data_IF_379102723546
#
_entry.id   IF_379102723546
#
_cell.length_a   1.000
_cell.length_b   1.000
_cell.length_c   1.000
_cell.angle_alpha   90.00
_cell.angle_beta   90.00
_cell.angle_gamma   90.00
#
_symmetry.space_group_name_H-M   'P 1'
#
loop_
_entity.id
_entity.type
_entity.pdbx_description
1 polymer ?
#
# COMPACT_ATOMS: atom_id res chain seq x y z
N UNK A 1 9.79 1.18 -22.05
CA UNK A 1 9.38 1.36 -21.11
C UNK A 1 10.04 1.47 -19.89
N UNK A 2 9.76 2.60 -18.84
CA UNK A 2 10.53 2.49 -17.62
C UNK A 2 9.15 1.97 -16.23
N UNK A 3 10.20 1.47 -15.45
CA UNK A 3 9.31 0.62 -14.56
C UNK A 3 9.86 1.29 -12.68
N UNK A 4 8.95 1.61 -12.33
CA UNK A 4 9.58 2.23 -10.87
C UNK A 4 9.11 1.37 -9.84
N UNK A 5 10.08 0.68 -9.23
CA UNK A 5 9.69 -0.70 -8.17
C UNK A 5 9.53 -0.33 -7.02
N UNK A 6 8.25 0.29 -5.92
CA UNK A 6 8.77 0.88 -4.97
C UNK A 6 8.94 -0.16 -3.46
N UNK A 7 9.19 -1.48 -4.14
CA UNK A 7 9.18 -2.41 -2.88
C UNK A 7 10.80 -2.77 -2.65
N UNK A 8 11.56 -2.21 -3.34
CA UNK A 8 12.57 -2.31 -3.27
C UNK A 8 13.57 -1.93 -1.40
N UNK A 9 12.67 -0.95 -1.16
CA UNK A 9 12.87 -0.19 0.23
C UNK A 9 12.23 -0.90 1.01
N UNK A 10 12.27 -1.04 2.50
CA UNK A 10 11.97 -0.96 3.45
C UNK A 10 10.77 0.15 3.39
N UNK A 11 9.39 0.29 3.37
CA UNK A 11 8.94 1.19 3.46
C UNK A 11 7.30 1.36 4.38
N UNK A 12 6.44 2.29 4.55
CA UNK A 12 5.15 2.37 5.21
C UNK A 12 4.33 1.29 4.01
N UNK A 13 4.45 1.94 2.67
CA UNK A 13 3.61 1.46 1.40
C UNK A 13 3.78 -0.69 1.12
N UNK A 14 5.06 -0.84 1.67
CA UNK A 14 4.83 -2.58 1.95
C UNK A 14 4.13 -3.07 3.19
N UNK A 15 4.07 -2.13 3.98
CA UNK A 15 3.08 -2.63 5.26
C UNK A 15 2.21 -2.83 4.81
N UNK A 16 1.40 -1.88 4.52
CA UNK A 16 -0.17 -1.40 4.41
C UNK A 16 -0.51 -2.53 2.81
N UNK A 17 0.20 -3.03 1.97
CA UNK A 17 0.40 -4.48 1.23
C UNK A 17 0.27 -5.13 1.51
N UNK A 18 0.99 -5.54 2.50
CA UNK A 18 1.00 -6.22 3.48
C UNK A 18 -0.22 -7.05 4.33
N UNK A 19 -0.28 -6.03 4.81
CA UNK A 19 -1.81 -6.11 5.43
C UNK A 19 -3.10 -6.25 4.81
N UNK A 20 -2.84 -5.82 3.50
CA UNK A 20 -4.24 -6.11 2.37
C UNK A 20 -4.42 -7.89 2.04
N UNK A 21 -3.22 -8.07 2.37
CA UNK A 21 -2.91 -9.54 1.40
C UNK A 21 -3.29 -10.46 2.48
N UNK A 22 -2.85 -10.23 4.33
CA UNK A 22 -3.08 -10.84 5.25
C UNK A 22 -4.57 -11.21 5.48
N UNK A 23 -4.85 -12.51 5.57
CA UNK A 23 -6.32 -13.44 5.68
C UNK A 23 -7.34 -12.69 7.13
N UNK A 24 -6.27 -12.62 8.18
CA UNK A 24 -6.50 -12.34 9.24
C UNK A 24 -7.01 -10.56 9.49
N UNK A 25 -6.26 -9.80 8.76
CA UNK A 25 -6.56 -8.75 8.64
C UNK A 25 -7.46 -7.90 7.84
N UNK A 26 -7.08 -8.73 6.51
CA UNK A 26 -8.37 -8.05 5.75
C UNK A 26 -9.55 -8.17 6.02
N UNK A 27 -10.07 -8.97 6.88
CA UNK A 27 -11.68 -8.74 7.13
C UNK A 27 -11.78 -7.97 7.71
N UNK A 28 -11.00 -6.86 8.37
CA UNK A 28 -11.53 -5.29 9.23
C UNK A 28 -11.73 -4.57 7.33
N UNK A 29 -12.78 -4.48 8.00
CA UNK A 29 -13.25 -3.33 6.28
C UNK A 29 -12.80 -2.13 6.51
N UNK A 30 -12.86 -1.28 8.30
CA UNK A 30 -12.35 -0.45 8.01
C UNK A 30 -10.94 -0.25 7.61
N UNK A 31 -9.57 -1.11 8.24
CA UNK A 31 -8.26 -1.03 8.01
C UNK A 31 -8.25 -0.93 6.53
N UNK A 32 -8.84 -2.20 5.53
CA UNK A 32 -8.80 -2.33 4.43
C UNK A 32 -9.13 -1.28 3.54
N UNK A 33 -9.87 -0.66 3.49
CA UNK A 33 -10.32 0.65 2.89
C UNK A 33 -9.23 1.81 3.38
N UNK A 34 -9.22 2.22 4.80
CA UNK A 34 -7.80 2.79 5.07
C UNK A 34 -6.49 2.57 4.45
N UNK A 35 -6.19 1.48 4.40
CA UNK A 35 -4.54 1.06 3.52
C UNK A 35 -4.91 1.21 2.06
N UNK A 36 -6.28 1.08 1.48
CA UNK A 36 -5.74 1.64 0.25
C UNK A 36 -6.19 2.60 -0.01
N UNK A 37 -6.80 4.23 0.83
CA UNK A 37 -6.49 5.51 0.96
C UNK A 37 -4.91 5.82 0.87
N UNK A 38 -4.19 5.30 1.63
CA UNK A 38 -2.69 5.67 2.13
C UNK A 38 -1.58 5.08 0.94
N UNK A 39 -2.36 3.80 0.37
CA UNK A 39 -1.47 3.50 -0.79
C UNK A 39 -1.48 4.76 -2.19
N UNK A 40 -2.48 5.28 -2.15
CA UNK A 40 -3.27 5.89 -3.54
C UNK A 40 -2.78 7.30 -2.90
N UNK A 41 -2.41 8.18 -1.71
CA UNK A 41 -1.78 9.29 -1.55
C UNK A 41 -0.29 8.76 -1.27
N UNK A 42 0.67 7.99 -1.27
CA UNK A 42 2.02 7.71 -1.38
C UNK A 42 1.90 7.47 -3.04
N UNK A 43 1.26 7.06 -3.59
CA UNK A 43 1.37 6.85 -5.11
C UNK A 43 1.46 8.06 -5.78
N UNK A 44 -0.06 8.78 -5.45
CA UNK A 44 0.09 10.07 -6.24
C UNK A 44 1.41 11.27 -5.82
N UNK A 45 1.92 11.18 -4.46
CA UNK A 45 3.34 11.59 -4.16
C UNK A 45 4.36 11.28 -5.23
N UNK A 46 4.55 10.15 -5.15
CA UNK A 46 5.23 9.49 -6.10
C UNK A 46 5.56 9.57 -7.72
N UNK A 47 4.27 10.39 -7.84
CA UNK A 47 4.15 10.26 -9.37
C UNK A 47 4.57 12.32 -10.02
N UNK A 48 4.51 12.94 -8.56
CA UNK A 48 4.00 14.43 -9.16
C UNK A 48 5.55 14.79 -8.93
#
# INVERSE_FOLDING_TARGET
>A
MKIINLSEGNSLLNQYVAELRDVHVQNDRMRFRRNIERIGEIMAYEMS
#
